data_IF_173973511725
#
_entry.id   IF_173973511725
#
_cell.length_a   1.000
_cell.length_b   1.000
_cell.length_c   1.000
_cell.angle_alpha   90.00
_cell.angle_beta   90.00
_cell.angle_gamma   90.00
#
_symmetry.space_group_name_H-M   'P 1'
#
loop_
_entity.id
_entity.type
_entity.pdbx_description
1 polymer ?
#
# COMPACT_ATOMS: atom_id res chain seq x y z
N UNK A 1 1.25 -10.92 32.88
CA UNK A 1 0.81 -9.39 32.96
C UNK A 1 -0.74 -9.76 31.78
N UNK A 2 -1.62 -8.90 32.52
CA UNK A 2 -3.35 -9.25 31.67
C UNK A 2 -3.39 -8.97 30.54
N UNK A 3 -3.77 -9.56 29.48
CA UNK A 3 -3.95 -8.48 28.28
C UNK A 3 -4.90 -7.75 28.19
N UNK A 4 -4.94 -6.42 27.76
CA UNK A 4 -6.12 -5.25 27.78
C UNK A 4 -7.00 -5.74 26.88
N UNK A 5 -8.49 -5.30 26.92
CA UNK A 5 -9.22 -5.42 25.91
C UNK A 5 -9.61 -3.63 25.90
N UNK A 6 -10.57 -3.94 23.84
CA UNK A 6 -10.14 -2.80 23.59
C UNK A 6 -11.95 -2.14 24.33
N UNK A 7 -12.11 -0.95 23.99
CA UNK A 7 -13.77 -0.42 24.51
C UNK A 7 -14.75 -1.25 24.02
N UNK A 8 -14.32 -1.34 22.83
CA UNK A 8 -15.60 -2.80 22.40
C UNK A 8 -15.88 -4.01 22.95
N UNK A 9 -15.18 -4.90 23.56
CA UNK A 9 -14.88 -5.74 24.13
C UNK A 9 -15.19 -5.47 25.89
N UNK A 10 -15.29 -4.50 26.58
CA UNK A 10 -15.62 -4.02 27.57
C UNK A 10 -16.79 -3.82 27.25
N UNK A 11 -17.71 -2.92 26.62
CA UNK A 11 -18.95 -2.03 26.74
C UNK A 11 -19.66 -2.43 25.46
N UNK A 12 -19.36 -3.28 24.24
CA UNK A 12 -19.85 -2.99 23.00
C UNK A 12 -20.36 -1.91 22.39
N UNK A 13 -19.50 -0.60 22.65
CA UNK A 13 -19.47 0.22 21.54
C UNK A 13 -18.10 0.45 21.30
N UNK A 14 -18.06 1.02 19.93
CA UNK A 14 -16.66 1.42 19.28
C UNK A 14 -15.63 2.01 20.23
N UNK A 15 -14.40 1.66 20.32
CA UNK A 15 -13.33 2.28 21.27
C UNK A 15 -13.27 3.22 21.08
N UNK A 16 -13.45 4.54 21.75
CA UNK A 16 -12.87 5.88 21.61
C UNK A 16 -11.58 6.35 21.41
N UNK A 17 -11.48 6.90 20.87
CA UNK A 17 -9.40 7.58 20.61
C UNK A 17 -8.86 7.43 21.80
N UNK A 18 -9.33 7.78 23.15
CA UNK A 18 -8.90 8.01 24.58
C UNK A 18 -8.62 6.55 24.97
N UNK A 19 -9.38 5.33 24.97
CA UNK A 19 -9.45 4.05 24.85
C UNK A 19 -8.25 3.26 24.27
N UNK A 20 -8.17 3.93 23.18
CA UNK A 20 -7.48 3.19 22.01
C UNK A 20 -5.93 3.66 22.47
N UNK A 21 -5.64 4.66 22.91
CA UNK A 21 -4.57 5.42 23.32
C UNK A 21 -3.96 4.80 24.42
N UNK A 22 -5.17 4.65 25.53
CA UNK A 22 -4.84 3.75 26.56
C UNK A 22 -4.17 2.16 26.50
N UNK A 23 -4.97 1.78 26.04
CA UNK A 23 -4.77 0.51 25.36
C UNK A 23 -3.27 -0.05 24.50
N UNK A 24 -3.03 0.79 23.24
CA UNK A 24 -1.87 0.92 22.92
C UNK A 24 -0.72 1.35 23.64
N UNK A 25 -1.04 2.26 24.64
CA UNK A 25 0.35 2.77 25.67
C UNK A 25 0.62 1.49 26.83
N UNK A 26 -0.58 0.45 26.79
CA UNK A 26 -0.51 -0.54 27.73
C UNK A 26 0.30 -1.68 26.79
N UNK A 27 0.44 -1.62 25.65
CA UNK A 27 0.76 -2.58 25.32
C UNK A 27 2.11 -2.39 24.53
N UNK A 28 2.44 -1.23 24.59
CA UNK A 28 4.04 -0.85 24.83
C UNK A 28 4.55 -0.81 25.82
N UNK A 29 4.26 -0.91 27.08
CA UNK A 29 4.70 -1.19 28.32
C UNK A 29 4.74 -2.67 28.59
N UNK A 30 3.98 -3.50 28.21
CA UNK A 30 4.15 -4.39 28.72
C UNK A 30 4.63 -5.95 27.36
N UNK A 31 4.73 -5.23 26.63
CA UNK A 31 5.30 -5.93 25.34
C UNK A 31 6.55 -5.45 24.39
N UNK A 32 7.31 -6.53 23.41
CA UNK A 32 8.07 -5.56 22.39
C UNK A 32 7.46 -5.39 20.94
N UNK A 33 6.42 -4.78 21.10
CA UNK A 33 5.55 -4.11 20.15
C UNK A 33 6.32 -2.73 20.25
N UNK A 34 6.92 -1.89 18.64
CA UNK A 34 7.60 -0.97 18.82
C UNK A 34 5.87 0.36 18.44
N UNK A 35 5.64 1.01 19.24
CA UNK A 35 4.22 1.84 18.75
C UNK A 35 4.98 3.48 18.95
N UNK A 36 4.68 3.94 17.80
CA UNK A 36 4.73 5.61 17.59
C UNK A 36 4.22 6.20 16.92
N UNK A 37 4.32 7.43 16.87
CA UNK A 37 3.38 8.27 15.62
C UNK A 37 3.95 8.53 14.18
N UNK A 38 3.04 7.81 13.72
CA UNK A 38 3.19 8.32 12.19
C UNK A 38 2.74 9.85 11.87
N UNK A 39 2.17 10.16 12.54
CA UNK A 39 1.59 11.85 12.32
C UNK A 39 0.31 12.02 13.15
N UNK A 40 0.08 13.68 12.67
CA UNK A 40 -1.58 14.14 12.84
C UNK A 40 -2.59 14.14 12.16
N UNK A 41 -3.79 14.16 12.62
CA UNK A 41 -4.61 13.94 11.78
C UNK A 41 -4.95 15.93 11.34
N UNK A 42 -6.56 16.30 10.45
CA UNK A 42 -6.28 17.70 10.67
C UNK A 42 -6.47 18.75 12.20
N UNK A 43 -7.41 17.30 12.43
CA UNK A 43 -7.59 18.37 13.93
C UNK A 43 -6.12 17.94 15.32
N UNK A 44 -5.18 18.07 14.47
CA UNK A 44 -4.00 17.34 15.55
C UNK A 44 -4.17 15.94 16.41
N UNK A 45 -5.29 15.10 15.92
CA UNK A 45 -5.18 13.74 16.88
C UNK A 45 -3.83 13.13 16.25
N UNK A 46 -3.17 12.08 17.04
CA UNK A 46 -2.13 10.84 17.01
C UNK A 46 -3.02 10.00 16.23
N UNK A 47 -2.11 9.57 14.40
CA UNK A 47 -2.10 8.42 13.76
C UNK A 47 -0.81 8.03 14.27
N UNK A 48 -1.27 6.65 14.87
CA UNK A 48 -0.39 5.53 15.39
C UNK A 48 -0.15 4.59 14.76
N UNK A 49 1.22 3.81 14.80
CA UNK A 49 1.75 3.16 13.76
C UNK A 49 2.08 2.21 15.16
N UNK A 50 2.05 0.72 14.63
CA UNK A 50 2.46 -0.71 15.86
C UNK A 50 3.25 -1.09 14.42
N UNK A 51 4.37 -1.51 15.13
CA UNK A 51 5.47 -1.96 14.25
C UNK A 51 5.30 -3.82 15.16
N UNK A 52 5.67 -4.76 14.73
CA UNK A 52 5.87 -5.81 15.42
C UNK A 52 6.14 -6.99 14.45
N UNK A 53 7.50 -7.48 15.47
CA UNK A 53 8.35 -8.53 14.47
C UNK A 53 9.74 -8.23 14.40
N UNK A 54 10.30 -8.59 13.30
CA UNK A 54 11.65 -8.55 12.73
C UNK A 54 11.81 -7.37 11.90
N UNK A 55 12.15 -6.33 12.46
CA UNK A 55 12.22 -4.51 11.49
C UNK A 55 13.27 -5.15 10.55
N UNK A 56 13.69 -6.32 10.05
CA UNK A 56 14.80 -5.97 8.60
C UNK A 56 13.93 -7.18 7.97
N UNK A 57 12.70 -8.01 8.35
CA UNK A 57 11.77 -8.84 7.55
C UNK A 57 10.96 -8.59 6.65
N UNK A 58 10.88 -9.08 5.92
CA UNK A 58 9.62 -8.53 4.42
C UNK A 58 7.97 -8.39 5.37
N UNK A 59 7.81 -7.40 4.89
CA UNK A 59 6.51 -6.14 5.78
C UNK A 59 5.28 -6.73 5.15
N UNK A 60 4.58 -6.90 6.27
CA UNK A 60 2.63 -6.50 5.64
C UNK A 60 2.49 -5.17 6.56
N UNK A 61 2.15 -4.56 5.29
CA UNK A 61 1.51 -2.90 5.75
C UNK A 61 -0.35 -3.39 6.00
N UNK A 62 -1.52 -3.27 7.44
CA UNK A 62 -2.63 -2.95 7.63
C UNK A 62 -3.02 -1.75 7.68
N UNK A 63 -3.45 -1.32 6.41
CA UNK A 63 -4.06 0.65 7.03
C UNK A 63 -5.44 0.56 7.12
N UNK A 64 -6.09 0.50 8.55
CA UNK A 64 -7.76 0.31 8.66
C UNK A 64 -8.11 1.76 9.17
N UNK A 65 -9.02 1.76 9.39
CA UNK A 65 -10.30 3.36 9.25
C UNK A 65 -9.61 4.25 8.49
N UNK A 66 -9.35 4.07 7.52
CA UNK A 66 -9.34 5.32 6.54
C UNK A 66 -10.53 6.23 6.05
N UNK A 67 -12.02 5.60 6.17
CA UNK A 67 -13.35 6.39 7.09
C UNK A 67 -13.80 6.19 8.00
N UNK A 68 -13.52 7.03 8.68
CA UNK A 68 -14.11 6.88 10.42
C UNK A 68 -15.64 5.68 10.38
N UNK A 69 -16.45 6.20 9.44
CA UNK A 69 -17.95 5.78 9.52
C UNK A 69 -17.45 3.85 9.26
N UNK A 70 -16.52 3.73 9.26
CA UNK A 70 -16.18 2.11 8.93
C UNK A 70 -14.89 1.54 10.32
N UNK A 71 -15.68 1.74 11.53
CA UNK A 71 -14.91 0.81 12.90
C UNK A 71 -14.13 -0.32 12.53
N UNK A 72 -14.85 -1.56 11.97
CA UNK A 72 -14.48 -2.95 12.30
C UNK A 72 -13.34 -3.29 12.18
N UNK A 73 -12.39 -2.91 10.81
CA UNK A 73 -11.35 -2.72 10.26
C UNK A 73 -10.12 -2.36 11.80
N UNK A 74 -10.15 -1.40 12.43
CA UNK A 74 -9.59 -0.66 13.13
C UNK A 74 -10.13 -1.63 14.77
N UNK A 75 -10.87 -2.31 14.93
CA UNK A 75 -10.90 -2.94 16.13
C UNK A 75 -10.61 -4.19 16.01
N UNK A 76 -10.69 -4.61 14.60
CA UNK A 76 -9.87 -6.14 14.31
C UNK A 76 -8.44 -6.16 14.17
N UNK A 77 -8.11 -4.37 13.92
CA UNK A 77 -6.38 -4.23 14.27
C UNK A 77 -6.00 -4.55 15.90
N UNK A 78 -6.37 -3.50 16.38
CA UNK A 78 -6.46 -3.71 18.14
C UNK A 78 -6.08 -5.24 18.42
N UNK A 79 -7.20 -5.96 18.57
CA UNK A 79 -6.96 -7.22 19.06
C UNK A 79 -6.04 -7.81 18.40
N UNK A 80 -6.21 -7.59 16.89
CA UNK A 80 -4.55 -8.29 16.37
C UNK A 80 -3.61 -7.65 17.12
N UNK A 81 -3.77 -6.70 17.13
CA UNK A 81 -1.95 -6.23 18.15
C UNK A 81 -1.75 -6.86 19.64
N UNK A 82 -2.92 -6.76 19.93
CA UNK A 82 -2.86 -7.80 21.30
C UNK A 82 -2.77 -9.08 21.36
N UNK A 83 -3.40 -9.81 20.36
CA UNK A 83 -3.03 -11.19 20.35
C UNK A 83 -1.62 -11.64 19.93
N UNK A 84 -1.18 -10.63 18.90
CA UNK A 84 0.12 -11.02 18.33
C UNK A 84 1.64 -10.36 19.70
N UNK A 85 0.64 -9.79 20.26
CA UNK A 85 1.86 -9.13 21.38
C UNK A 85 1.59 -10.35 22.84
N UNK A 86 1.01 -10.47 23.50
CA UNK A 86 0.79 -11.39 24.58
C UNK A 86 0.41 -12.76 24.50
N UNK A 87 -0.05 -13.42 23.44
CA UNK A 87 -0.20 -14.69 23.36
C UNK A 87 -0.10 -15.46 21.75
N UNK A 88 1.20 -14.85 21.39
CA UNK A 88 0.89 -15.16 19.57
C UNK A 88 1.29 -16.94 19.77
N UNK A 89 0.22 -17.72 19.04
CA UNK A 89 1.08 -18.71 18.87
C UNK A 89 2.62 -19.73 18.52
N UNK A 90 3.02 -20.66 18.41
CA UNK A 90 4.06 -20.84 18.07
C UNK A 90 4.68 -20.45 16.25
N UNK A 91 3.61 -21.08 15.72
CA UNK A 91 3.62 -20.54 14.39
C UNK A 91 3.76 -18.71 13.75
N UNK A 92 3.07 -18.45 15.01
CA UNK A 92 2.97 -17.21 14.82
C UNK A 92 3.81 -16.33 15.12
N UNK A 93 4.51 -16.72 16.47
CA UNK A 93 6.06 -16.54 17.02
C UNK A 93 6.91 -16.60 15.79
N UNK A 94 6.96 -17.45 14.94
CA UNK A 94 8.06 -18.25 14.46
C UNK A 94 7.59 -17.32 13.17
N UNK A 95 6.30 -17.14 12.32
CA UNK A 95 6.57 -15.61 11.43
C UNK A 95 7.05 -14.49 12.22
N UNK A 96 6.89 -14.06 13.18
CA UNK A 96 7.43 -12.82 13.61
C UNK A 96 8.39 -12.28 14.13
N UNK A 97 9.33 -14.11 14.44
CA UNK A 97 11.10 -14.08 14.12
C UNK A 97 11.74 -13.84 12.94
N UNK A 98 10.71 -13.63 11.52
CA UNK A 98 11.24 -13.98 10.12
C UNK A 98 10.81 -12.37 9.41
N UNK A 99 9.72 -12.05 10.24
CA UNK A 99 8.92 -11.06 9.19
C UNK A 99 8.49 -9.82 10.23
N UNK A 100 7.94 -8.84 9.29
CA UNK A 100 7.59 -7.50 10.14
C UNK A 100 5.85 -7.15 9.59
N UNK A 101 5.01 -7.19 10.78
CA UNK A 101 3.62 -6.26 10.47
C UNK A 101 3.42 -5.06 11.03
N UNK A 102 3.26 -4.15 10.25
CA UNK A 102 2.69 -2.90 10.48
C UNK A 102 1.39 -2.74 10.50
N UNK A 103 0.76 -2.26 11.43
CA UNK A 103 -0.48 -2.37 11.64
C UNK A 103 -0.57 -0.08 11.62
N UNK A 104 -1.83 0.03 11.21
CA UNK A 104 -2.11 1.46 11.50
C UNK A 104 -3.63 1.36 11.39
N UNK A 105 -4.10 1.48 13.10
CA UNK A 105 -5.23 0.98 13.13
C UNK A 105 -6.39 2.10 12.78
N UNK A 106 -6.03 3.28 13.30
CA UNK A 106 -6.90 4.56 12.95
C UNK A 106 -5.97 5.88 12.25
N UNK A 107 -6.57 5.76 10.77
CA UNK A 107 -6.16 6.45 9.77
C UNK A 107 -6.99 7.78 10.12
N UNK A 108 -8.31 8.06 10.34
CA UNK A 108 -9.04 8.90 10.30
C UNK A 108 -9.52 9.03 11.64
N UNK A 109 -8.35 9.69 12.32
CA UNK A 109 -9.46 9.89 14.24
C UNK A 109 -10.11 11.08 14.72
N UNK A 110 -10.41 11.87 13.56
CA UNK A 110 -11.08 13.05 13.73
C UNK A 110 -12.70 12.42 13.64
N UNK A 111 -12.82 11.99 12.56
CA UNK A 111 -14.25 10.92 12.50
C UNK A 111 -15.09 9.83 12.67
N UNK A 112 -14.03 8.78 13.84
CA UNK A 112 -14.43 7.99 14.06
C UNK A 112 -15.36 7.85 15.10
N UNK A 113 -16.55 7.07 15.30
CA UNK A 113 -17.53 6.20 14.59
C UNK A 113 -18.43 6.81 13.16
N UNK A 114 -18.49 8.11 12.99
CA UNK A 114 -19.41 8.76 12.50
C UNK A 114 -19.25 8.79 10.90
N UNK A 115 -18.24 9.59 10.55
CA UNK A 115 -18.13 10.69 9.33
C UNK A 115 -17.10 10.08 8.74
N UNK A 116 -17.53 9.39 7.38
CA UNK A 116 -16.83 8.57 5.94
C UNK A 116 -15.52 9.57 5.59
N UNK A 117 -15.52 10.58 5.35
CA UNK A 117 -14.66 11.26 4.92
C UNK A 117 -13.52 12.06 6.19
N UNK A 118 -12.75 12.80 6.47
CA UNK A 118 -11.75 13.73 7.07
C UNK A 118 -12.37 14.88 7.75
N UNK A 119 -11.69 15.63 8.55
CA UNK A 119 -12.21 17.04 9.01
C UNK A 119 -11.71 17.65 7.61
N UNK A 120 -11.50 17.71 7.30
CA UNK A 120 -11.46 18.81 5.97
C UNK A 120 -12.63 18.48 4.61
N UNK A 121 -13.29 17.28 5.13
CA UNK A 121 -14.24 16.88 3.98
C UNK A 121 -13.93 15.61 2.91
N UNK A 122 -12.85 15.11 3.07
CA UNK A 122 -11.70 14.64 1.88
C UNK A 122 -12.24 13.19 2.45
N UNK A 123 -12.10 12.61 1.23
CA UNK A 123 -12.14 10.70 1.12
C UNK A 123 -10.47 10.48 1.14
N UNK A 124 -10.07 10.32 2.05
CA UNK A 124 -9.08 9.98 1.93
C UNK A 124 -8.49 8.41 1.15
N UNK A 125 -9.19 7.65 1.00
CA UNK A 125 -9.15 7.12 -0.38
C UNK A 125 -9.23 7.26 -1.47
N UNK A 126 -9.30 9.18 -1.82
CA UNK A 126 -9.10 9.19 -3.18
C UNK A 126 -7.91 10.33 -2.81
N UNK A 127 -6.94 10.00 -1.99
CA UNK A 127 -5.77 11.18 -2.14
C UNK A 127 -4.69 10.59 -2.31
N UNK A 128 -4.27 9.12 -2.07
CA UNK A 128 -3.24 8.49 -2.59
C UNK A 128 -2.19 8.94 -3.61
N UNK A 129 -2.81 9.42 -4.38
CA UNK A 129 -1.60 10.33 -5.76
C UNK A 129 -1.53 11.10 -5.19
N UNK A 130 -2.31 12.16 -4.86
CA UNK A 130 -1.97 13.80 -4.66
C UNK A 130 -1.36 14.25 -3.08
N UNK A 131 -1.93 13.20 -2.19
CA UNK A 131 -1.54 13.35 -0.72
C UNK A 131 -1.87 15.05 -0.23
N UNK A 132 -2.74 15.17 -0.49
CA UNK A 132 -3.42 16.62 -0.54
C UNK A 132 -3.47 17.20 1.45
N UNK A 133 -3.87 15.56 1.96
CA UNK A 133 -4.23 15.38 3.88
C UNK A 133 -3.06 15.36 4.69
N UNK A 134 -3.35 15.70 5.70
CA UNK A 134 -2.18 15.40 6.66
C UNK A 134 -2.54 13.86 6.99
N UNK A 135 -3.54 13.40 6.73
CA UNK A 135 -3.28 11.76 7.40
C UNK A 135 -2.82 10.96 5.91
N UNK A 136 -3.51 10.83 4.92
CA UNK A 136 -2.55 10.46 3.68
C UNK A 136 -0.79 10.70 3.54
N UNK A 137 -0.46 11.88 3.46
CA UNK A 137 0.99 12.37 3.99
C UNK A 137 1.37 11.31 5.07
N UNK A 138 0.80 11.61 6.40
CA UNK A 138 1.54 11.28 7.63
C UNK A 138 1.65 9.11 7.10
N UNK A 139 0.54 8.61 6.50
CA UNK A 139 0.23 7.28 6.74
C UNK A 139 0.85 7.01 5.04
N UNK A 140 1.29 7.69 4.09
CA UNK A 140 2.23 6.96 2.88
C UNK A 140 3.71 7.04 3.32
N UNK A 141 3.88 8.04 4.44
CA UNK A 141 5.59 8.21 4.93
C UNK A 141 5.72 6.91 5.82
N UNK A 142 4.78 6.73 6.41
CA UNK A 142 4.82 5.52 7.10
C UNK A 142 4.99 4.00 6.82
N UNK A 143 4.26 3.84 5.17
CA UNK A 143 4.63 3.11 4.05
C UNK A 143 5.54 3.05 4.40
N UNK A 144 6.07 3.95 3.35
CA UNK A 144 7.56 4.01 3.05
C UNK A 144 8.91 3.39 3.58
N UNK A 145 8.79 4.10 4.64
CA UNK A 145 9.79 3.73 6.02
C UNK A 145 9.53 1.87 6.41
N UNK A 146 8.44 1.57 5.81
CA UNK A 146 7.89 0.11 6.52
C UNK A 146 8.46 -0.67 5.07
N UNK A 147 8.42 -0.53 3.93
CA UNK A 147 8.49 -0.78 2.87
C UNK A 147 8.09 -2.19 2.41
N UNK A 148 6.57 -1.68 2.26
CA UNK A 148 5.61 -3.38 2.03
C UNK A 148 6.05 -3.75 1.36
N UNK A 149 6.11 -5.47 1.52
CA UNK A 149 5.62 -6.49 -0.02
C UNK A 149 4.23 -6.37 0.39
N UNK A 150 3.66 -6.19 0.95
CA UNK A 150 2.30 -6.51 1.13
C UNK A 150 1.53 -5.62 1.87
N UNK A 151 0.30 -4.83 0.97
CA UNK A 151 -0.62 -4.11 1.71
C UNK A 151 -1.91 -4.08 1.92
N UNK A 152 -2.85 -4.32 2.62
CA UNK A 152 -4.01 -4.70 3.17
C UNK A 152 -4.57 -3.16 3.24
N UNK A 153 -5.55 -2.74 2.52
CA UNK A 153 -6.60 -1.33 2.41
C UNK A 153 -7.86 -2.21 3.12
N UNK A 154 -7.89 -1.75 4.54
CA UNK A 154 -9.26 -2.74 5.33
C UNK A 154 -10.26 -1.79 5.44
N UNK A 155 -11.88 -2.03 4.60
CA UNK A 155 -12.76 -1.36 4.70
C UNK A 155 -14.03 -1.54 5.03
N UNK A 156 -14.88 -1.10 5.09
CA UNK A 156 -16.82 -1.43 4.56
C UNK A 156 -17.50 -1.00 3.69
N UNK A 157 -18.16 -1.80 3.33
CA UNK A 157 -19.59 -1.36 2.57
C UNK A 157 -20.98 -1.57 2.62
N UNK A 158 -21.45 -1.02 1.79
CA UNK A 158 -22.63 -0.88 2.29
C UNK A 158 -23.40 -1.96 0.95
N UNK A 159 -22.84 -2.53 0.52
CA UNK A 159 -22.85 -3.50 -0.73
C UNK A 159 -23.24 -4.99 0.60
N UNK A 160 -24.55 -5.57 -0.09
CA UNK A 160 -24.87 -6.56 1.43
C UNK A 160 -25.39 -7.76 0.62
N UNK A 161 -24.64 -7.83 -0.56
CA UNK A 161 -24.58 -9.23 -1.67
C UNK A 161 -23.80 -10.32 -1.21
N UNK A 162 -22.77 -9.96 -0.36
CA UNK A 162 -21.85 -11.17 0.18
C UNK A 162 -21.15 -10.64 1.97
N UNK A 163 -20.78 -11.38 2.86
CA UNK A 163 -20.44 -11.08 3.89
C UNK A 163 -18.84 -9.94 3.24
N UNK A 164 -18.11 -10.97 2.69
CA UNK A 164 -16.69 -10.01 2.59
C UNK A 164 -16.47 -9.35 0.72
N UNK A 165 -16.29 -8.38 0.39
CA UNK A 165 -16.04 -7.86 -0.84
C UNK A 165 -14.73 -7.54 -0.99
N UNK A 166 -13.81 -8.52 -1.06
CA UNK A 166 -12.20 -8.46 -1.65
C UNK A 166 -12.56 -7.85 -3.19
N UNK A 167 -10.92 -6.82 -3.54
CA UNK A 167 -10.06 -6.47 -4.82
C UNK A 167 -9.24 -6.95 -4.84
N UNK A 168 -8.50 -7.95 -5.25
CA UNK A 168 -6.94 -8.19 -5.78
C UNK A 168 -6.65 -6.48 -6.81
N UNK A 169 -6.75 -5.51 -6.19
CA UNK A 169 -6.28 -4.21 -7.03
C UNK A 169 -5.52 -4.61 -7.89
N UNK A 170 -5.45 -3.69 -9.14
CA UNK A 170 -4.36 -3.62 -9.96
C UNK A 170 -4.80 -2.04 -10.72
N UNK A 171 -3.91 -1.28 -10.83
CA UNK A 171 -4.56 -0.44 -12.09
C UNK A 171 -3.86 -1.12 -13.78
N UNK A 172 -4.59 -0.52 -14.63
CA UNK A 172 -3.89 -0.37 -15.88
C UNK A 172 -2.48 -0.48 -15.92
N UNK A 173 -1.91 -1.66 -16.12
CA UNK A 173 -0.59 -1.79 -16.48
C UNK A 173 0.51 -1.98 -15.17
N UNK A 174 -0.49 -2.28 -14.03
CA UNK A 174 -0.11 -3.16 -13.01
C UNK A 174 0.84 -4.53 -13.35
N UNK A 175 1.81 -5.00 -13.22
CA UNK A 175 2.13 -6.13 -13.16
C UNK A 175 1.60 -7.49 -13.22
N UNK A 176 1.53 -8.89 -14.04
CA UNK A 176 0.64 -9.46 -13.95
C UNK A 176 1.21 -10.34 -12.48
N UNK A 177 1.69 -10.32 -12.39
CA UNK A 177 2.78 -10.93 -11.32
C UNK A 177 2.33 -10.29 -9.96
N UNK A 178 2.02 -8.82 -10.04
CA UNK A 178 1.71 -8.46 -8.65
C UNK A 178 0.04 -8.41 -8.21
N UNK A 179 -0.77 -8.55 -9.63
CA UNK A 179 -1.84 -9.03 -9.56
C UNK A 179 -2.29 -10.31 -9.53
N UNK A 180 -1.46 -11.23 -9.86
CA UNK A 180 -1.39 -12.88 -9.46
C UNK A 180 -1.88 -13.23 -8.29
N UNK A 181 -0.53 -12.69 -7.40
CA UNK A 181 -0.44 -12.97 -6.35
C UNK A 181 -1.53 -12.05 -5.42
N UNK A 182 -2.08 -11.27 -5.51
CA UNK A 182 -3.24 -10.75 -4.82
C UNK A 182 -4.82 -11.51 -5.35
N UNK A 183 -4.44 -12.11 -6.25
CA UNK A 183 -5.71 -12.96 -6.98
C UNK A 183 -5.31 -14.39 -6.05
N UNK A 184 -4.45 -14.32 -5.55
CA UNK A 184 -3.38 -16.10 -5.75
C UNK A 184 -4.31 -15.92 -3.77
N UNK A 185 -4.22 -14.91 -3.09
CA UNK A 185 -4.70 -14.82 -1.64
C UNK A 185 -5.69 -14.51 -1.40
N UNK A 186 -6.74 -13.39 -2.42
CA UNK A 186 -7.98 -13.48 -2.45
C UNK A 186 -8.91 -14.99 -2.62
N UNK A 187 -8.36 -15.89 -3.70
CA UNK A 187 -9.04 -16.90 -3.74
C UNK A 187 -8.84 -17.96 -2.45
N UNK A 188 -7.91 -18.04 -2.06
CA UNK A 188 -7.45 -18.61 -0.90
C UNK A 188 -8.56 -18.17 0.44
N UNK A 189 -8.28 -16.66 0.93
CA UNK A 189 -9.50 -16.38 2.05
C UNK A 189 -10.45 -16.56 1.22
N UNK A 190 -11.12 -16.11 0.44
CA UNK A 190 -12.52 -16.78 -0.21
C UNK A 190 -12.67 -18.48 0.09
N UNK A 191 -11.85 -18.74 0.19
CA UNK A 191 -11.84 -20.64 -0.27
C UNK A 191 -12.02 -21.02 1.96
N UNK A 192 -11.22 -20.02 2.65
CA UNK A 192 -11.06 -20.52 3.90
C UNK A 192 -12.61 -19.68 4.39
N UNK A 193 -12.77 -18.80 4.21
CA UNK A 193 -14.09 -17.77 4.61
C UNK A 193 -16.06 -18.78 4.58
N UNK A 194 -15.91 -19.47 3.41
CA UNK A 194 -16.79 -20.13 2.70
C UNK A 194 -16.92 -21.56 3.70
N UNK A 195 -15.53 -22.01 4.17
CA UNK A 195 -15.25 -23.10 5.52
C UNK A 195 -15.81 -22.57 6.45
N UNK A 196 -15.50 -21.46 6.75
CA UNK A 196 -16.48 -21.09 8.40
C UNK A 196 -17.80 -20.27 8.22
N UNK A 197 -18.32 -20.92 6.97
CA UNK A 197 -20.30 -20.38 6.87
C UNK A 197 -20.24 -18.83 6.31
N UNK A 198 -19.15 -18.25 5.44
CA UNK A 198 -19.15 -16.89 4.91
C UNK A 198 -19.21 -16.60 3.84
N UNK A 199 -19.94 -15.55 3.31
CA UNK A 199 -19.90 -15.81 1.94
C UNK A 199 -19.19 -14.37 0.89
N UNK A 200 -18.85 -14.77 0.69
CA UNK A 200 -17.24 -13.56 -0.90
C UNK A 200 -18.04 -13.85 -2.27
N UNK A 201 -17.87 -12.42 -2.34
CA UNK A 201 -18.10 -11.38 -3.35
C UNK A 201 -17.14 -10.68 -4.10
N UNK A 202 -16.36 -10.43 -5.27
CA UNK A 202 -15.48 -9.65 -5.75
C UNK A 202 -16.43 -8.20 -5.73
N UNK A 203 -15.49 -7.08 -5.12
CA UNK A 203 -15.69 -5.61 -5.40
C UNK A 203 -15.83 -5.38 -6.77
N UNK A 204 -16.94 -4.31 -7.41
CA UNK A 204 -17.33 -3.90 -8.23
C UNK A 204 -16.23 -3.46 -9.08
N UNK A 205 -15.49 -3.65 -10.18
CA UNK A 205 -14.02 -2.82 -10.87
C UNK A 205 -14.55 -1.57 -11.17
N UNK A 206 -16.02 -1.16 -11.60
CA UNK A 206 -16.29 -0.11 -11.94
C UNK A 206 -16.02 0.89 -10.85
N UNK A 207 -16.14 0.40 -9.82
CA UNK A 207 -15.88 1.73 -8.58
C UNK A 207 -14.45 1.69 -7.87
N UNK A 208 -13.72 0.90 -8.48
CA UNK A 208 -12.71 1.36 -7.69
C UNK A 208 -11.47 2.69 -8.36
N UNK A 209 -11.08 3.29 -7.44
CA UNK A 209 -10.59 4.67 -7.63
C UNK A 209 -9.07 4.64 -7.78
N UNK A 210 -8.62 5.06 -9.29
CA UNK A 210 -7.30 5.33 -9.43
C UNK A 210 -6.76 5.93 -8.07
N UNK A 211 -6.60 6.68 -7.46
CA UNK A 211 -5.96 7.05 -6.13
C UNK A 211 -6.40 6.53 -5.34
N UNK A 212 -6.88 5.26 -5.28
CA UNK A 212 -6.94 4.62 -3.65
C UNK A 212 -5.89 4.24 -3.00
N UNK A 213 -5.68 3.98 -1.92
CA UNK A 213 -4.46 3.12 -1.27
C UNK A 213 -3.83 1.61 -1.89
N UNK A 214 -5.07 0.70 -1.95
CA UNK A 214 -4.52 -0.54 -2.95
C UNK A 214 -4.08 -0.68 -4.15
N UNK A 215 -4.50 0.39 -4.70
CA UNK A 215 -4.49 0.95 -6.47
C UNK A 215 -2.94 1.39 -6.91
N UNK A 216 -2.69 2.10 -5.48
CA UNK A 216 -1.65 2.71 -5.55
C UNK A 216 0.06 2.26 -4.90
N UNK A 217 -0.56 1.51 -4.22
CA UNK A 217 0.42 0.60 -3.74
C UNK A 217 0.74 -0.58 -4.92
N UNK A 218 0.03 -1.32 -5.51
CA UNK A 218 -0.14 -1.93 -6.65
C UNK A 218 0.79 -1.13 -7.64
N UNK A 219 0.60 0.23 -8.03
CA UNK A 219 1.54 0.42 -9.17
C UNK A 219 2.84 1.01 -8.14
N UNK A 220 3.67 0.87 -6.99
CA UNK A 220 4.42 0.94 -6.16
C UNK A 220 4.94 -0.04 -6.15
N UNK A 221 4.40 -1.47 -7.15
CA UNK A 221 5.08 -2.37 -6.69
C UNK A 221 4.82 -3.07 -5.44
N UNK A 222 4.37 -3.19 -4.96
CA UNK A 222 3.46 -3.75 -4.04
C UNK A 222 2.21 -4.99 -4.29
N UNK A 223 1.85 -5.79 -2.94
CA UNK A 223 0.60 -6.27 -3.63
C UNK A 223 -0.56 -5.46 -2.66
N UNK A 224 -0.71 -4.74 -3.31
CA UNK A 224 -2.05 -4.26 -2.57
C UNK A 224 -3.84 -4.62 -2.75
N UNK A 225 -4.16 -4.92 -1.73
CA UNK A 225 -5.38 -5.67 -1.68
C UNK A 225 -6.58 -4.80 -0.93
N UNK A 226 -7.53 -4.48 -1.45
CA UNK A 226 -8.29 -3.84 -0.96
C UNK A 226 -9.83 -4.97 -0.19
N UNK A 227 -9.94 -5.12 1.34
CA UNK A 227 -11.19 -6.04 1.52
C UNK A 227 -11.93 -4.85 2.52
N UNK A 228 -13.21 -5.14 1.89
CA UNK A 228 -14.12 -4.88 2.74
C UNK A 228 -15.52 -5.98 3.18
N UNK A 229 -15.83 -5.02 4.28
CA UNK A 229 -16.57 -5.72 5.25
C UNK A 229 -18.28 -5.17 5.07
N UNK A 230 -19.20 -5.62 5.24
CA UNK A 230 -20.84 -4.97 5.49
C UNK A 230 -20.73 -4.71 6.25
N UNK A 231 -20.65 -3.07 6.16
CA UNK A 231 -21.15 -2.31 7.49
C UNK A 231 -22.33 -2.26 8.41
N UNK A 232 -23.16 -2.79 7.80
CA UNK A 232 -24.70 -3.13 7.97
C UNK A 232 -25.13 -4.56 9.07
N UNK A 233 -23.89 -5.41 8.87
CA UNK A 233 -23.92 -6.64 9.54
C UNK A 233 -23.78 -6.46 10.97
N UNK A 234 -24.06 -7.17 11.88
CA UNK A 234 -23.51 -7.11 13.63
C UNK A 234 -22.04 -6.59 13.46
N UNK A 235 -21.89 -6.02 14.37
CA UNK A 235 -20.42 -5.69 14.74
C UNK A 235 -19.56 -6.61 15.03
N UNK A 236 -19.81 -7.82 16.05
CA UNK A 236 -18.98 -8.71 16.23
C UNK A 236 -18.42 -9.81 14.97
N UNK A 237 -19.61 -9.79 14.13
CA UNK A 237 -19.11 -10.86 12.78
C UNK A 237 -18.53 -9.88 11.83
N UNK A 238 -18.74 -8.93 11.64
CA UNK A 238 -17.44 -7.90 10.72
C UNK A 238 -16.31 -7.57 11.41
N UNK A 239 -15.81 -7.65 12.42
CA UNK A 239 -14.11 -7.62 13.08
C UNK A 239 -13.87 -8.72 12.89
N UNK A 240 -14.75 -9.84 13.70
CA UNK A 240 -14.08 -11.68 13.00
C UNK A 240 -13.57 -12.02 11.55
N UNK A 241 -14.35 -11.62 10.32
CA UNK A 241 -14.16 -11.44 9.21
C UNK A 241 -13.27 -10.77 9.09
N UNK A 242 -12.88 -9.65 9.67
CA UNK A 242 -11.46 -8.41 9.46
C UNK A 242 -10.28 -9.34 10.32
N UNK A 243 -10.56 -9.72 11.24
CA UNK A 243 -9.47 -10.59 12.25
C UNK A 243 -8.69 -12.06 11.36
N UNK A 244 -9.94 -12.43 10.84
CA UNK A 244 -9.66 -14.01 9.90
C UNK A 244 -8.99 -13.63 8.73
N UNK A 245 -8.90 -12.16 8.14
CA UNK A 245 -8.29 -12.03 7.13
C UNK A 245 -7.21 -11.41 7.25
N UNK A 246 -6.79 -10.76 7.98
CA UNK A 246 -5.44 -10.49 8.94
C UNK A 246 -4.52 -11.71 8.79
N UNK A 247 -5.29 -12.41 9.63
CA UNK A 247 -4.54 -13.74 10.25
C UNK A 247 -4.07 -14.58 8.76
N UNK A 248 -5.01 -14.64 8.59
CA UNK A 248 -4.30 -15.62 6.96
C UNK A 248 -3.35 -15.04 5.58
N UNK A 249 -3.57 -13.51 5.75
CA UNK A 249 -3.18 -12.91 5.25
C UNK A 249 -1.45 -12.85 5.75
N UNK A 250 -1.21 -13.21 7.24
CA UNK A 250 0.29 -12.96 7.49
C UNK A 250 0.77 -14.91 7.04
N UNK A 251 0.11 -15.56 7.13
CA UNK A 251 0.03 -17.29 6.87
C UNK A 251 0.34 -17.02 5.63
N UNK A 252 -0.01 -16.62 4.86
CA UNK A 252 -0.08 -16.63 3.41
C UNK A 252 1.03 -15.78 3.16
N UNK A 253 1.45 -14.57 3.26
CA UNK A 253 3.06 -13.87 2.92
C UNK A 253 3.78 -14.75 3.33
N UNK A 254 4.49 -15.40 4.55
CA UNK A 254 5.27 -16.16 5.20
C UNK A 254 5.37 -17.51 3.95
N UNK A 255 4.53 -17.48 3.51
CA UNK A 255 4.53 -19.29 2.52
C UNK A 255 4.69 -18.43 1.19
N UNK A 256 4.68 -17.28 0.76
CA UNK A 256 5.29 -16.69 -0.55
C UNK A 256 6.13 -15.56 -0.74
N UNK A 257 7.20 -15.20 0.59
CA UNK A 257 7.89 -13.86 0.53
C UNK A 257 8.62 -14.47 -0.69
N UNK A 258 9.50 -15.52 -1.24
CA UNK A 258 10.23 -15.50 -2.06
C UNK A 258 9.49 -15.34 -3.55
N UNK A 259 8.10 -15.26 -3.62
CA UNK A 259 7.28 -15.41 -4.99
C UNK A 259 7.10 -14.13 -5.17
N UNK A 260 6.71 -13.26 -3.93
CA UNK A 260 6.44 -11.65 -3.98
C UNK A 260 7.81 -10.76 -4.03
N UNK A 261 8.61 -11.12 -3.40
CA UNK A 261 10.05 -10.16 -3.89
C UNK A 261 10.36 -10.68 -5.09
N UNK A 262 10.35 -11.90 -5.53
CA UNK A 262 10.37 -12.28 -7.31
C UNK A 262 9.55 -11.35 -8.40
N UNK A 263 8.25 -11.30 -7.97
CA UNK A 263 7.14 -10.42 -8.77
C UNK A 263 7.27 -8.65 -8.07
N UNK A 264 7.84 -8.49 -7.13
CA UNK A 264 8.05 -7.09 -7.20
C UNK A 264 9.46 -6.82 -7.76
N UNK A 265 10.50 -7.53 -8.21
CA UNK A 265 11.51 -6.90 -8.62
C UNK A 265 11.36 -7.10 -9.92
N UNK A 266 10.89 -8.09 -10.91
CA UNK A 266 10.11 -7.86 -12.36
C UNK A 266 8.97 -7.07 -12.42
N UNK A 267 8.27 -6.64 -11.73
CA UNK A 267 7.57 -5.14 -12.11
C UNK A 267 8.34 -4.24 -12.06
N UNK A 268 9.21 -4.14 -11.01
CA UNK A 268 10.13 -2.79 -11.07
C UNK A 268 11.28 -2.79 -12.58
N UNK A 269 11.80 -3.58 -12.37
CA UNK A 269 12.07 -4.05 -14.10
C UNK A 269 11.58 -4.19 -14.87
N UNK A 270 10.48 -4.33 -15.21
CA UNK A 270 9.04 -4.21 -16.55
C UNK A 270 9.08 -2.66 -16.62
N UNK A 271 8.74 -1.95 -15.42
CA UNK A 271 8.35 -0.75 -15.37
C UNK A 271 9.32 0.34 -16.26
N UNK A 272 10.58 0.13 -15.89
CA UNK A 272 11.79 0.88 -16.59
C UNK A 272 12.38 0.50 -18.18
N UNK A 273 11.67 -0.74 -18.21
CA UNK A 273 12.17 -0.96 -19.24
C UNK A 273 11.26 -1.14 -20.56
N UNK A 274 9.89 -0.37 -20.03
CA UNK A 274 8.60 -0.73 -21.03
C UNK A 274 8.58 0.34 -21.92
N UNK A 275 8.30 0.09 -22.83
CA UNK A 275 8.25 0.57 -24.08
C UNK A 275 6.67 0.73 -24.73
N UNK A 276 5.71 0.44 -23.65
CA UNK A 276 3.89 0.09 -24.24
C UNK A 276 3.93 1.65 -23.87
N UNK A 277 3.07 2.09 -24.48
CA UNK A 277 1.80 3.43 -23.85
C UNK A 277 1.26 3.15 -22.59
N UNK A 278 1.40 4.34 -21.56
CA UNK A 278 1.42 4.63 -20.15
C UNK A 278 -0.30 4.32 -20.35
N UNK A 279 -1.29 4.24 -19.43
CA UNK A 279 -2.05 4.52 -18.78
C UNK A 279 -2.64 5.69 -18.07
N UNK A 280 -3.03 6.44 -18.39
CA UNK A 280 -3.82 7.57 -17.87
C UNK A 280 -4.92 7.86 -17.36
N UNK A 281 -5.36 8.24 -15.64
CA UNK A 281 -6.57 8.07 -15.17
C UNK A 281 -7.76 9.34 -16.24
N UNK A 282 -8.55 9.03 -17.12
CA UNK A 282 -9.22 10.30 -17.75
C UNK A 282 -10.61 10.60 -16.89
N UNK A 283 -10.38 9.71 -15.44
CA UNK A 283 -12.06 10.00 -15.05
C UNK A 283 -11.63 9.37 -13.50
N UNK A 284 -12.11 9.33 -11.97
CA UNK A 284 -11.90 9.10 -11.17
C UNK A 284 -12.05 7.69 -10.73
N UNK A 285 -12.61 6.93 -11.40
CA UNK A 285 -12.86 5.40 -11.18
C UNK A 285 -12.25 4.62 -12.30
N UNK A 286 -11.60 3.76 -12.26
CA UNK A 286 -11.30 2.72 -13.16
C UNK A 286 -12.24 2.17 -14.31
N UNK A 287 -13.52 2.09 -13.84
CA UNK A 287 -14.61 1.44 -14.98
C UNK A 287 -14.21 0.30 -15.82
N UNK A 288 -15.36 -0.14 -16.43
CA UNK A 288 -15.22 -1.60 -17.38
C UNK A 288 -14.87 -0.93 -19.07
N UNK A 289 -14.94 -0.09 -19.22
CA UNK A 289 -14.68 0.43 -20.68
C UNK A 289 -13.07 0.79 -21.04
N UNK A 290 -12.47 0.94 -22.12
CA UNK A 290 -11.32 0.67 -22.48
C UNK A 290 -10.78 2.04 -21.91
N UNK A 291 -9.25 1.86 -21.31
CA UNK A 291 -8.28 2.27 -20.86
C UNK A 291 -7.72 3.55 -21.76
N UNK A 292 -7.69 4.95 -21.24
CA UNK A 292 -6.62 5.98 -22.28
C UNK A 292 -5.36 5.53 -21.94
N UNK A 293 -4.85 5.50 -23.21
CA UNK A 293 -3.41 5.24 -23.09
C UNK A 293 -2.55 6.63 -23.58
N UNK A 294 -1.80 6.37 -23.31
CA UNK A 294 -0.55 7.89 -24.24
C UNK A 294 0.92 7.33 -24.55
N UNK A 295 1.44 7.06 -25.67
CA UNK A 295 2.62 6.79 -26.18
C UNK A 295 3.50 7.93 -26.02
N UNK A 296 4.59 8.06 -25.07
CA UNK A 296 5.07 8.68 -24.28
C UNK A 296 6.60 8.66 -24.18
N UNK A 297 7.55 9.07 -24.13
CA UNK A 297 9.12 8.85 -23.28
C UNK A 297 8.81 9.35 -22.04
N UNK A 298 8.65 10.62 -21.46
CA UNK A 298 8.30 11.66 -20.36
C UNK A 298 7.31 12.46 -20.67
N UNK A 299 7.54 13.50 -19.62
CA UNK A 299 7.00 14.85 -19.55
C UNK A 299 7.68 15.89 -19.37
N UNK A 300 7.76 16.94 -20.23
CA UNK A 300 8.42 18.29 -19.51
C UNK A 300 7.61 18.91 -18.78
N UNK A 301 7.92 19.39 -17.95
CA UNK A 301 7.42 20.18 -16.51
C UNK A 301 7.16 21.72 -17.02
N UNK A 302 6.00 22.77 -16.78
CA UNK A 302 6.34 23.79 -17.23
C UNK A 302 6.55 24.49 -15.61
N UNK A 303 6.55 23.56 -14.60
CA UNK A 303 6.42 23.47 -12.96
C UNK A 303 6.84 22.37 -12.64
N UNK A 304 7.56 22.78 -11.26
CA UNK A 304 8.29 21.45 -10.70
C UNK A 304 6.80 20.78 -10.29
N UNK A 305 7.34 19.28 -9.64
CA UNK A 305 6.56 18.36 -9.38
C UNK A 305 6.90 18.98 -7.66
N UNK A 306 5.33 18.77 -6.76
CA UNK A 306 5.72 19.50 -5.67
C UNK A 306 6.56 17.47 -4.85
N UNK A 307 8.00 18.47 -4.04
CA UNK A 307 9.02 17.47 -3.29
C UNK A 307 8.02 16.86 -2.38
N UNK A 308 7.06 16.99 -1.76
CA UNK A 308 6.98 15.82 -0.59
C UNK A 308 5.93 14.64 -2.04
N UNK A 309 5.58 14.38 -3.01
CA UNK A 309 5.11 13.87 -4.16
C UNK A 309 6.27 13.20 -4.56
N UNK A 310 7.53 13.65 -4.94
CA UNK A 310 8.40 13.40 -5.40
C UNK A 310 9.07 11.90 -4.55
N UNK A 311 9.31 12.57 -3.24
CA UNK A 311 9.75 11.96 -1.88
C UNK A 311 8.74 10.78 -1.86
N UNK A 312 7.39 11.00 -1.65
CA UNK A 312 6.71 9.88 -1.38
C UNK A 312 6.26 8.84 -2.52
N UNK A 313 6.42 9.25 -3.23
CA UNK A 313 6.38 8.27 -4.69
C UNK A 313 7.51 7.76 -5.31
N UNK A 314 8.68 8.61 -5.24
CA UNK A 314 10.02 7.49 -5.33
C UNK A 314 10.22 7.88 -6.46
N UNK A 315 9.63 9.14 -7.34
CA UNK A 315 9.79 10.07 -8.50
C UNK A 315 11.04 10.19 -8.89
N UNK A 316 11.74 9.84 -10.05
CA UNK A 316 13.01 11.11 -10.25
C UNK A 316 12.47 11.88 -11.27
N UNK A 317 13.35 12.78 -11.10
CA UNK A 317 13.59 14.28 -12.50
C UNK A 317 14.56 14.57 -12.73
N UNK A 318 14.72 14.78 -14.03
CA UNK A 318 16.14 15.52 -14.39
C UNK A 318 15.68 16.65 -15.06
N UNK A 319 16.03 17.66 -14.63
CA UNK A 319 15.70 19.23 -14.48
C UNK A 319 14.22 19.20 -14.45
N UNK A 320 13.54 19.85 -15.61
CA UNK A 320 12.42 20.15 -15.97
C UNK A 320 11.68 18.55 -17.04
N UNK A 321 12.42 17.84 -16.85
CA UNK A 321 12.43 16.34 -17.96
C UNK A 321 11.92 14.99 -16.45
N UNK A 322 10.75 14.74 -16.64
CA UNK A 322 10.17 13.27 -16.36
C UNK A 322 10.22 12.56 -16.70
N UNK A 323 10.81 11.07 -17.01
CA UNK A 323 10.94 10.13 -17.65
C UNK A 323 9.44 9.33 -17.17
N UNK A 324 9.01 8.64 -18.26
CA UNK A 324 7.89 7.30 -18.16
C UNK A 324 8.31 6.30 -17.24
N UNK A 325 9.89 5.93 -18.01
CA UNK A 325 11.11 4.80 -17.93
C UNK A 325 11.44 4.80 -16.42
N UNK A 326 11.04 4.79 -15.35
CA UNK A 326 11.24 4.27 -13.85
C UNK A 326 9.93 3.63 -13.11
N UNK A 327 10.99 3.30 -11.53
CA UNK A 327 9.48 2.41 -11.01
C UNK A 327 8.69 3.01 -10.83
N UNK A 328 7.98 4.51 -10.58
CA UNK A 328 7.46 5.37 -10.17
C UNK A 328 6.39 5.65 -11.70
N UNK A 329 6.48 4.68 -12.75
CA UNK A 329 5.82 5.00 -14.28
C UNK A 329 4.25 4.83 -14.61
N UNK A 330 3.68 4.76 -13.58
CA UNK A 330 2.54 4.91 -13.40
C UNK A 330 1.67 5.87 -12.86
N UNK A 331 2.60 6.37 -11.62
CA UNK A 331 2.24 7.07 -11.38
C UNK A 331 2.54 8.88 -11.86
N UNK A 332 3.94 8.75 -12.29
CA UNK A 332 4.05 9.52 -13.25
C UNK A 332 3.16 10.17 -14.05
N UNK A 333 2.66 9.17 -15.23
CA UNK A 333 1.55 9.43 -15.94
C UNK A 333 0.41 10.04 -15.72
N UNK A 334 -0.15 9.60 -13.83
CA UNK A 334 -1.12 10.07 -13.25
C UNK A 334 -0.89 11.50 -12.86
N UNK A 335 0.27 11.65 -12.45
CA UNK A 335 0.43 12.94 -12.01
C UNK A 335 1.11 13.87 -13.34
N UNK A 336 1.43 13.71 -14.15
CA UNK A 336 1.69 14.99 -14.95
C UNK A 336 1.57 14.65 -16.44
N UNK A 337 0.58 14.07 -16.85
CA UNK A 337 -0.33 14.01 -18.02
C UNK A 337 -1.31 15.18 -18.18
N UNK A 338 -0.96 15.72 -19.00
CA UNK A 338 -2.60 17.12 -19.31
C UNK A 338 -3.59 16.19 -19.44
N UNK A 339 -4.30 15.25 -19.87
CA UNK A 339 -5.94 14.74 -19.41
C UNK A 339 -5.99 13.86 -18.36
N UNK A 340 -5.19 13.66 -17.53
CA UNK A 340 -5.28 13.13 -16.39
C UNK A 340 -6.10 14.11 -15.40
N UNK A 341 -6.98 13.89 -14.68
CA UNK A 341 -7.51 13.89 -13.79
C UNK A 341 -7.20 14.27 -12.95
N UNK A 342 -6.25 13.34 -12.24
CA UNK A 342 -5.38 13.56 -11.00
C UNK A 342 -3.94 13.67 -11.60
N UNK A 343 -3.77 14.86 -12.16
CA UNK A 343 -2.56 15.73 -12.74
C UNK A 343 -2.68 16.88 -11.47
N UNK A 344 -0.89 17.28 -11.09
CA UNK A 344 -0.56 17.85 -9.88
C UNK A 344 0.19 19.23 -10.63
N UNK A 345 0.83 18.66 -12.00
CA UNK A 345 1.61 19.95 -12.30
C UNK A 345 0.94 20.30 -14.39
N UNK A 346 1.32 21.30 -14.71
CA UNK A 346 1.37 21.30 -16.21
C UNK A 346 2.85 20.99 -16.77
N UNK A 347 2.22 20.07 -17.78
CA UNK A 347 3.48 19.57 -18.23
C UNK A 347 2.90 18.93 -19.81
N UNK A 348 4.08 18.85 -20.69
CA UNK A 348 3.94 18.66 -21.87
C UNK A 348 4.39 17.10 -22.10
N UNK A 349 3.78 16.52 -23.01
CA UNK A 349 4.08 14.80 -23.53
C UNK A 349 4.94 15.37 -24.17
N UNK A 350 6.54 14.46 -23.81
CA UNK A 350 7.10 14.35 -24.95
C UNK A 350 7.57 12.92 -25.84
N UNK A 351 6.92 13.07 -26.97
CA UNK A 351 6.94 11.56 -27.80
C UNK A 351 8.28 10.31 -28.09
N UNK A 352 7.74 9.56 -27.96
CA UNK A 352 8.49 8.40 -28.44
C UNK A 352 9.69 8.90 -29.45
N UNK A 353 10.55 9.03 -29.56
CA UNK A 353 11.34 9.09 -30.78
C UNK A 353 11.63 7.69 -31.26
N UNK A 354 10.78 7.55 -33.19
CA UNK A 354 10.78 6.45 -33.57
C UNK A 354 12.51 6.33 -33.95
N UNK A 355 13.62 7.18 -33.68
CA UNK A 355 14.81 7.01 -34.45
C UNK A 355 15.72 7.41 -32.53
N UNK A 356 15.11 7.69 -31.65
CA UNK A 356 16.01 7.50 -30.39
C UNK A 356 16.40 6.34 -30.05
N UNK A 357 17.65 6.87 -29.70
CA UNK A 357 18.55 5.29 -29.35
C UNK A 357 17.63 4.67 -27.92
N UNK A 358 17.09 3.67 -28.25
CA UNK A 358 16.56 2.71 -27.12
C UNK A 358 17.77 2.56 -26.09
N UNK A 359 18.20 3.06 -25.05
CA UNK A 359 19.55 3.52 -24.38
C UNK A 359 19.58 1.73 -24.09
N UNK A 360 19.75 0.89 -24.52
CA UNK A 360 19.80 -0.68 -24.06
C UNK A 360 20.66 -0.26 -22.71
N UNK A 361 20.23 -0.91 -21.67
CA UNK A 361 21.38 -1.32 -20.54
C UNK A 361 22.60 -1.76 -20.95
N UNK A 362 23.47 -0.98 -20.77
CA UNK A 362 24.67 -0.72 -20.66
C UNK A 362 25.32 -2.70 -21.48
N UNK A 363 25.94 -2.92 -22.16
CA UNK A 363 26.13 -4.61 -22.47
C UNK A 363 26.69 -5.05 -21.32
N UNK A 364 26.33 -6.01 -20.74
CA UNK A 364 27.26 -6.54 -19.93
C UNK A 364 26.46 -5.74 -18.41
N UNK A 365 25.38 -5.64 -17.92
CA UNK A 365 24.57 -5.44 -16.64
C UNK A 365 23.74 -6.92 -16.75
N UNK A 366 24.20 -7.83 -15.67
CA UNK A 366 23.25 -8.49 -15.51
C UNK A 366 21.94 -8.71 -15.18
N UNK A 367 20.78 -9.19 -15.38
CA UNK A 367 19.53 -9.18 -14.84
C UNK A 367 19.80 -9.21 -13.26
N UNK A 368 20.88 -9.75 -12.62
CA UNK A 368 21.07 -9.60 -11.61
C UNK A 368 21.37 -8.20 -11.04
N UNK A 369 21.63 -7.03 -11.18
CA UNK A 369 22.03 -6.19 -10.65
C UNK A 369 20.99 -5.44 -9.77
N UNK A 370 20.28 -6.63 -9.25
CA UNK A 370 19.17 -5.53 -7.86
C UNK A 370 19.97 -6.25 -6.43
N UNK A 371 21.14 -5.67 -5.43
CA UNK A 371 21.33 -5.86 -4.56
C UNK A 371 20.42 -6.12 -3.58
N UNK A 372 20.63 -7.50 -3.26
CA UNK A 372 19.69 -8.19 -2.10
C UNK A 372 19.79 -6.91 -0.96
N UNK A 373 19.60 -5.93 -0.12
CA UNK A 373 20.27 -5.35 0.96
C UNK A 373 18.76 -6.05 1.93
N UNK A 374 19.49 -6.78 3.06
CA UNK A 374 18.59 -6.87 4.25
C UNK A 374 17.66 -8.29 3.84
N UNK A 375 17.78 -8.94 2.35
CA UNK A 375 16.47 -9.89 1.80
C UNK A 375 15.65 -8.72 1.05
N UNK A 376 15.74 -7.78 0.54
CA UNK A 376 15.26 -6.49 -0.44
C UNK A 376 15.59 -6.05 -1.63
N UNK A 377 14.73 -5.99 -2.91
CA UNK A 377 15.22 -5.52 -3.85
C UNK A 377 15.75 -4.16 -3.79
N UNK A 378 17.22 -3.66 -3.44
CA UNK A 378 17.85 -2.29 -3.86
C UNK A 378 17.90 -1.99 -5.27
N UNK A 379 17.56 -0.74 -5.76
CA UNK A 379 18.14 -0.34 -7.37
C UNK A 379 19.43 0.16 -6.41
N UNK A 380 20.24 -0.48 -7.15
CA UNK A 380 21.57 -0.25 -7.39
C UNK A 380 22.17 1.07 -7.71
N UNK A 381 21.90 2.05 -6.64
CA UNK A 381 22.27 3.34 -6.88
C UNK A 381 23.96 3.72 -6.86
N UNK A 382 24.55 3.63 -7.63
CA UNK A 382 26.01 3.84 -7.23
C UNK A 382 26.40 2.22 -7.49
N UNK A 383 26.35 1.77 -9.03
CA UNK A 383 28.02 0.59 -9.19
C UNK A 383 28.92 1.63 -9.22
N UNK A 384 29.93 0.76 -8.60
CA UNK A 384 31.39 0.80 -8.50
C UNK A 384 32.24 -0.43 -8.90
N UNK A 385 33.23 -0.29 -10.74
CA UNK A 385 33.61 -1.31 -10.93
C UNK A 385 35.27 -0.86 -10.55
N UNK A 386 36.31 -1.77 -10.56
CA UNK A 386 37.22 -1.41 -10.20
C UNK A 386 38.32 -1.62 -11.17
N UNK A 387 38.88 -0.53 -11.59
CA UNK A 387 39.81 -0.34 -12.55
C UNK A 387 41.39 0.47 -12.40
N UNK A 388 42.08 -0.31 -12.01
CA UNK A 388 43.71 0.13 -12.31
C UNK A 388 43.59 0.23 -9.80
N UNK A 389 42.77 -0.39 -8.92
CA UNK A 389 42.45 0.10 -8.09
C UNK A 389 41.89 1.18 -6.84
N UNK A 390 40.83 1.58 -8.24
CA UNK A 390 40.38 2.62 -7.92
C UNK A 390 38.67 2.46 -8.13
N UNK A 391 37.79 2.45 -7.67
CA UNK A 391 36.38 2.46 -7.31
C UNK A 391 36.42 3.29 -8.83
N UNK A 392 35.41 2.94 -9.58
CA UNK A 392 34.59 4.11 -10.64
C UNK A 392 33.37 3.87 -10.46
N UNK A 393 32.67 5.02 -10.97
CA UNK A 393 30.97 4.99 -10.65
C UNK A 393 30.56 4.49 -11.72
N UNK A 394 29.58 3.71 -11.84
CA UNK A 394 28.86 3.51 -12.84
C UNK A 394 27.52 4.36 -12.90
N UNK A 395 27.71 5.11 -14.14
CA UNK A 395 26.65 6.14 -14.15
C UNK A 395 25.63 5.27 -15.17
N UNK A 396 24.62 5.45 -14.51
CA UNK A 396 23.55 4.71 -15.01
C UNK A 396 22.49 6.13 -15.91
N UNK A 397 23.31 6.28 -16.77
CA UNK A 397 22.64 7.45 -17.17
C UNK A 397 21.33 7.07 -18.33
#
# INVERSE_FOLDING_TARGET
MTAPLTGFEQTGRWTTIAEESAYLNQIASDTDAVITEAGRTVEGREIRRVDIGNPDGSTVVIVCAQHGSEPASREAGLRMIRDLTYSPSPDVSAYLAQHRLVILPTVNADRIPDARNNANGVNLNRDWLRLTQPESQAVQQAINDAEPAVILDAHETLNTAADWHPYPAGLPGTHPNITGLATAWVSRATSMLADDGYTTRYYLVGFLPWAGLSTVANAAHAVGILSETVATHDAERRIQIQQAMFTDLLTWHGENVTAIDAARAKSMLAAIASTDPVPIPTREYIGTGAVTTVDVAGYELGEPIPQHLIDAHGITVDGSYVTVNQPARLIVAALCDPDSVEKVVSATRVPRSSTGPDTPLPDGVPASALVLVGGRPRPVIGMYYQQGGRRVPVSLT
#
